data_IF_525078471821
#
_entry.id   IF_525078471821
#
_cell.length_a   1.000
_cell.length_b   1.000
_cell.length_c   1.000
_cell.angle_alpha   90.00
_cell.angle_beta   90.00
_cell.angle_gamma   90.00
#
_symmetry.space_group_name_H-M   'P 1'
#
loop_
_entity.id
_entity.type
_entity.pdbx_description
1 polymer ?
#
# COMPACT_ATOMS: atom_id res chain seq x y z
N UNK A 1 9.98 15.03 -25.51
CA UNK A 1 9.28 14.03 -24.57
C UNK A 1 8.37 14.91 -23.20
N UNK A 2 6.96 14.32 -23.23
CA UNK A 2 6.57 14.82 -21.99
C UNK A 2 7.28 14.92 -20.89
N UNK A 3 6.83 16.17 -20.05
CA UNK A 3 7.41 15.70 -18.25
C UNK A 3 6.50 15.27 -17.43
N UNK A 4 7.00 14.18 -16.88
CA UNK A 4 5.82 13.87 -16.01
C UNK A 4 6.76 13.68 -14.27
N UNK A 5 5.38 14.14 -13.44
CA UNK A 5 6.45 14.19 -12.22
C UNK A 5 5.57 13.31 -11.48
N UNK A 6 6.26 12.53 -10.56
CA UNK A 6 5.26 11.93 -9.52
C UNK A 6 6.08 11.66 -8.68
N UNK A 7 4.89 11.53 -7.46
CA UNK A 7 5.13 12.15 -5.80
C UNK A 7 5.02 10.83 -5.46
N UNK A 8 5.46 10.24 -4.33
CA UNK A 8 5.84 9.13 -3.54
C UNK A 8 6.51 9.56 -2.34
N UNK A 9 5.76 9.36 -0.83
CA UNK A 9 6.19 9.67 0.50
C UNK A 9 6.07 8.31 1.26
N UNK A 10 6.00 7.20 1.12
CA UNK A 10 6.10 6.05 1.95
C UNK A 10 6.70 4.88 1.05
N UNK A 11 6.89 4.00 1.64
CA UNK A 11 7.57 2.70 1.57
C UNK A 11 7.16 1.86 0.72
N UNK A 12 5.63 1.74 0.74
CA UNK A 12 4.60 0.95 0.32
C UNK A 12 4.41 1.15 -1.24
N UNK A 13 4.45 3.03 -1.28
CA UNK A 13 4.49 3.75 -2.16
C UNK A 13 5.23 3.35 -3.16
N UNK A 14 6.63 3.61 -2.90
CA UNK A 14 7.64 2.94 -3.80
C UNK A 14 7.80 1.80 -4.02
N UNK A 15 7.49 0.59 -3.48
CA UNK A 15 7.46 -0.43 -3.58
C UNK A 15 6.52 -0.98 -5.46
N UNK A 16 5.34 -0.36 -4.78
CA UNK A 16 4.00 -0.88 -5.55
C UNK A 16 4.30 0.55 -6.76
N UNK A 17 4.74 1.48 -7.26
CA UNK A 17 5.32 2.46 -8.16
C UNK A 17 6.76 2.10 -8.50
N UNK A 18 7.36 0.93 -8.36
CA UNK A 18 8.75 0.54 -8.82
C UNK A 18 8.23 0.62 -10.45
N UNK A 19 7.95 -0.14 -10.71
CA UNK A 19 8.20 -0.89 -12.08
C UNK A 19 7.61 0.54 -12.94
N UNK A 20 6.73 1.41 -12.48
CA UNK A 20 5.99 2.57 -13.35
C UNK A 20 6.60 3.47 -12.95
N UNK A 21 7.70 3.92 -12.28
CA UNK A 21 8.55 4.65 -11.99
C UNK A 21 9.80 4.47 -13.56
N UNK A 22 10.14 2.93 -13.26
CA UNK A 22 11.44 3.05 -14.27
C UNK A 22 10.86 3.07 -15.74
N UNK A 23 9.49 2.38 -16.43
CA UNK A 23 8.68 2.77 -17.40
C UNK A 23 8.70 4.54 -17.91
N UNK A 24 8.07 4.95 -16.83
CA UNK A 24 8.43 6.34 -17.50
C UNK A 24 9.86 7.26 -17.15
N UNK A 25 10.81 6.80 -16.47
CA UNK A 25 12.30 6.83 -16.54
C UNK A 25 12.68 6.27 -18.33
N UNK A 26 12.30 5.66 -19.09
CA UNK A 26 12.62 5.16 -19.96
C UNK A 26 11.65 5.44 -20.95
N UNK A 27 10.69 6.18 -20.98
CA UNK A 27 9.71 6.51 -22.13
C UNK A 27 9.27 8.25 -21.58
N UNK A 28 9.96 8.94 -21.08
CA UNK A 28 9.58 10.45 -20.40
C UNK A 28 10.64 11.46 -20.03
N UNK A 29 10.10 12.38 -20.02
CA UNK A 29 10.95 13.35 -19.19
C UNK A 29 10.95 13.33 -17.43
N UNK A 30 11.29 12.11 -16.64
CA UNK A 30 10.48 12.24 -15.70
C UNK A 30 11.18 12.41 -14.63
N UNK A 31 10.14 13.31 -13.65
CA UNK A 31 10.94 13.78 -12.62
C UNK A 31 10.07 13.12 -11.26
N UNK A 32 10.91 12.37 -10.48
CA UNK A 32 10.65 12.08 -9.15
C UNK A 32 11.14 12.48 -7.69
N UNK A 33 9.37 12.91 -7.04
CA UNK A 33 9.60 13.41 -6.15
C UNK A 33 9.31 12.48 -5.14
N UNK A 34 10.06 12.89 -3.85
CA UNK A 34 9.85 12.16 -2.67
C UNK A 34 9.89 13.27 -1.59
N UNK A 35 8.43 12.79 -0.99
CA UNK A 35 8.03 14.09 0.21
C UNK A 35 8.65 14.14 1.43
N UNK A 36 9.39 12.96 1.85
CA UNK A 36 9.69 12.77 3.21
C UNK A 36 8.73 12.85 4.41
N UNK A 37 7.55 12.71 4.09
CA UNK A 37 6.88 12.64 5.28
C UNK A 37 7.15 11.19 6.80
N UNK A 38 8.27 10.45 6.53
CA UNK A 38 8.67 9.55 7.17
C UNK A 38 9.99 9.62 6.93
N UNK A 39 10.41 10.32 8.03
CA UNK A 39 11.99 10.74 8.44
C UNK A 39 13.07 9.63 8.68
N UNK A 40 12.57 8.64 7.88
CA UNK A 40 14.30 7.59 7.86
C UNK A 40 14.84 7.76 6.56
N UNK A 41 16.01 8.34 6.15
CA UNK A 41 16.23 8.65 4.68
C UNK A 41 17.44 7.32 4.74
N UNK A 42 18.08 6.77 5.57
CA UNK A 42 18.95 5.77 5.56
C UNK A 42 18.36 4.38 5.32
N UNK A 43 16.98 4.28 5.89
CA UNK A 43 16.25 3.60 5.87
C UNK A 43 15.64 2.88 4.26
N UNK A 44 15.46 4.40 3.85
CA UNK A 44 14.94 4.34 2.82
C UNK A 44 15.88 4.13 1.45
N UNK A 45 17.19 4.61 1.18
CA UNK A 45 17.95 3.78 0.31
C UNK A 45 18.08 2.70 0.03
N UNK A 46 17.69 1.37 0.86
CA UNK A 46 18.30 0.35 0.80
C UNK A 46 16.97 -0.20 0.38
N UNK A 47 16.20 0.27 0.13
CA UNK A 47 14.59 0.31 -0.50
C UNK A 47 14.93 0.35 -2.08
N UNK A 48 15.55 1.90 -2.46
CA UNK A 48 15.83 2.29 -4.07
C UNK A 48 16.85 1.07 -4.10
N UNK A 49 17.62 0.64 -3.70
CA UNK A 49 18.70 -0.22 -4.29
C UNK A 49 18.05 -1.27 -4.35
N UNK A 50 17.20 -2.23 -3.91
CA UNK A 50 16.46 -3.42 -4.15
C UNK A 50 15.78 -3.17 -4.71
N UNK A 51 15.11 -2.28 -5.30
CA UNK A 51 13.59 -2.02 -5.76
C UNK A 51 14.17 -1.46 -7.79
N UNK A 52 15.86 -1.02 -7.29
CA UNK A 52 16.22 -0.94 -8.95
C UNK A 52 15.57 0.54 -9.68
N UNK A 53 15.38 1.76 -8.45
CA UNK A 53 14.77 2.85 -8.61
C UNK A 53 16.08 3.43 -8.27
N UNK A 54 15.99 4.60 -8.91
CA UNK A 54 16.99 5.97 -8.96
C UNK A 54 16.62 6.66 -7.96
N UNK A 55 17.33 7.40 -7.15
CA UNK A 55 17.56 8.74 -6.22
C UNK A 55 16.71 9.61 -6.77
N UNK A 56 15.54 10.12 -5.68
CA UNK A 56 14.47 11.40 -6.18
C UNK A 56 15.44 12.65 -6.76
N UNK A 57 14.69 12.89 -7.80
CA UNK A 57 14.96 14.30 -8.04
C UNK A 57 14.78 15.66 -7.21
N UNK A 58 14.05 15.66 -6.27
CA UNK A 58 13.76 16.69 -5.06
C UNK A 58 12.94 15.20 -4.20
N UNK A 59 13.75 15.84 -3.17
CA UNK A 59 13.58 15.19 -1.60
C UNK A 59 12.50 16.61 -0.84
N UNK A 60 11.41 16.40 -0.54
CA UNK A 60 10.41 17.98 0.00
C UNK A 60 10.23 17.64 1.73
N UNK A 61 11.06 17.16 1.86
CA UNK A 61 11.14 17.11 3.91
C UNK A 61 9.54 17.26 4.55
N UNK A 62 8.85 16.97 3.79
CA UNK A 62 7.66 17.16 4.54
C UNK A 62 7.19 17.30 5.83
N UNK A 63 7.89 16.42 6.83
CA UNK A 63 7.95 15.31 7.79
C UNK A 63 7.27 17.16 9.45
N UNK A 64 5.96 16.61 9.46
CA UNK A 64 5.70 17.97 10.61
C UNK A 64 5.88 17.35 12.01
N UNK A 65 5.48 18.23 12.90
CA UNK A 65 5.14 17.66 14.05
C UNK A 65 3.62 17.00 14.34
N UNK A 66 2.87 17.39 13.62
CA UNK A 66 1.60 16.53 13.46
C UNK A 66 1.05 16.02 12.28
N UNK A 67 0.26 15.87 11.86
CA UNK A 67 -0.92 15.66 10.01
C UNK A 67 -1.17 17.16 9.27
N UNK A 68 -1.58 18.07 9.97
CA UNK A 68 -2.04 19.33 9.56
C UNK A 68 -0.54 19.75 8.95
N UNK A 69 0.53 20.09 10.01
CA UNK A 69 1.47 20.61 9.62
C UNK A 69 2.55 20.00 8.78
N UNK A 70 2.37 18.54 8.37
CA UNK A 70 2.72 17.65 7.63
C UNK A 70 1.98 18.05 6.34
N UNK A 71 0.85 17.81 6.09
CA UNK A 71 -0.24 18.11 4.69
C UNK A 71 0.17 19.89 4.56
N UNK A 72 0.64 20.34 5.23
CA UNK A 72 0.82 21.81 4.36
C UNK A 72 1.90 22.20 4.19
N UNK A 73 3.16 21.58 4.41
CA UNK A 73 4.15 21.36 3.85
C UNK A 73 4.21 20.78 3.08
N UNK A 74 3.69 19.23 2.62
CA UNK A 74 3.47 18.43 1.67
C UNK A 74 2.99 19.76 0.35
N UNK A 75 1.43 20.47 0.47
CA UNK A 75 1.29 21.70 -0.55
C UNK A 75 1.85 23.01 -0.58
N UNK A 76 2.45 23.47 -0.23
CA UNK A 76 3.36 24.37 -0.01
C UNK A 76 4.66 24.02 -0.90
N UNK A 77 5.55 23.00 -0.30
CA UNK A 77 6.71 22.13 -0.91
C UNK A 77 6.55 21.97 -2.30
N UNK A 78 5.50 21.12 -2.89
CA UNK A 78 5.13 20.55 -4.11
C UNK A 78 5.08 21.71 -4.91
N UNK A 79 3.97 22.50 -4.06
CA UNK A 79 3.81 24.07 -5.12
C UNK A 79 5.07 24.49 -6.11
N UNK A 80 6.03 24.96 -4.81
CA UNK A 80 7.17 25.36 -5.77
C UNK A 80 7.73 24.28 -6.20
N UNK A 81 8.07 22.98 -6.41
CA UNK A 81 8.32 22.30 -7.32
C UNK A 81 7.92 22.15 -8.51
N UNK A 82 6.17 22.37 -8.52
CA UNK A 82 5.93 22.21 -9.58
C UNK A 82 5.90 23.97 -10.40
N UNK A 83 6.24 24.71 -9.82
CA UNK A 83 6.65 26.23 -10.36
C UNK A 83 8.06 25.75 -10.93
N UNK A 84 9.10 25.07 -10.60
CA UNK A 84 10.23 24.59 -10.80
C UNK A 84 10.26 24.12 -12.12
N UNK A 85 9.52 23.03 -11.80
CA UNK A 85 9.68 21.68 -13.04
C UNK A 85 9.07 21.76 -14.52
N UNK A 86 7.79 22.85 -13.94
CA UNK A 86 6.54 22.96 -15.55
C UNK A 86 6.10 22.07 -15.80
N UNK A 87 5.50 20.48 -15.17
CA UNK A 87 5.56 19.17 -15.44
C UNK A 87 4.33 19.33 -16.50
N UNK A 88 4.44 18.76 -17.82
CA UNK A 88 3.02 18.48 -18.21
C UNK A 88 1.65 17.68 -17.54
N UNK A 89 2.26 16.67 -16.97
CA UNK A 89 1.29 16.24 -15.83
C UNK A 89 1.69 15.47 -14.92
N UNK A 90 1.53 14.92 -13.68
CA UNK A 90 1.51 14.50 -12.49
C UNK A 90 0.92 13.72 -12.27
N UNK A 91 1.50 12.64 -11.99
CA UNK A 91 1.05 11.00 -11.60
C UNK A 91 1.20 10.83 -9.86
N UNK A 92 0.28 10.59 -9.31
CA UNK A 92 -0.04 10.49 -7.47
C UNK A 92 -0.52 9.29 -7.55
N UNK A 93 -0.17 8.71 -6.03
CA UNK A 93 -0.13 7.15 -5.89
C UNK A 93 -1.08 7.24 -4.53
N UNK A 94 -1.64 6.46 -4.70
CA UNK A 94 -2.48 6.48 -2.81
C UNK A 94 -3.19 7.00 -2.58
N UNK A 95 -2.94 7.05 -1.04
CA UNK A 95 -4.24 8.17 -0.24
C UNK A 95 -3.62 8.38 0.97
N UNK A 96 -2.03 8.70 0.86
CA UNK A 96 -1.20 9.28 1.82
C UNK A 96 -1.22 11.17 1.83
N UNK A 97 -0.66 11.53 2.94
CA UNK A 97 -0.72 12.80 3.01
C UNK A 97 -0.50 13.80 1.48
N UNK A 98 0.90 12.89 1.26
CA UNK A 98 1.63 12.61 0.09
C UNK A 98 0.66 13.48 -1.39
N UNK A 99 -0.55 12.86 -1.72
CA UNK A 99 -1.51 12.75 -2.83
C UNK A 99 -2.04 14.11 -2.36
N UNK A 100 -2.23 14.92 -1.42
CA UNK A 100 -2.62 16.11 -1.90
C UNK A 100 -1.96 16.86 -1.66
N UNK A 101 -0.84 16.64 -2.49
CA UNK A 101 0.22 17.57 -3.36
C UNK A 101 -1.08 17.84 -5.06
N UNK A 102 -2.41 17.38 -4.93
CA UNK A 102 -3.29 17.70 -6.33
C UNK A 102 -3.80 18.55 -5.83
N UNK A 103 -3.70 19.43 -4.80
CA UNK A 103 -4.27 20.68 -4.18
C UNK A 103 -3.79 21.90 -5.03
N UNK A 104 -2.27 22.34 -5.06
CA UNK A 104 -1.70 22.87 -5.88
C UNK A 104 -1.47 22.56 -7.34
N UNK A 105 -1.44 21.00 -7.68
CA UNK A 105 -1.49 20.51 -9.09
C UNK A 105 -2.75 21.22 -10.04
N UNK A 106 -3.49 21.36 -9.17
CA UNK A 106 -5.13 21.56 -9.85
C UNK A 106 -4.91 23.12 -10.16
N UNK A 107 -4.23 23.66 -8.96
CA UNK A 107 -4.61 25.31 -8.94
C UNK A 107 -3.99 26.03 -10.10
N UNK A 108 -2.30 25.16 -10.46
CA UNK A 108 -1.57 25.74 -11.16
C UNK A 108 -2.21 24.47 -12.86
N UNK A 109 -3.19 24.31 -13.20
CA UNK A 109 -3.65 23.60 -13.80
C UNK A 109 -3.19 22.66 -14.98
N UNK A 110 -2.46 21.87 -13.88
CA UNK A 110 -1.59 20.45 -14.71
C UNK A 110 -2.53 19.63 -14.59
N UNK A 111 -2.47 19.02 -15.52
CA UNK A 111 -3.25 17.21 -15.71
C UNK A 111 -3.01 16.16 -14.53
N UNK A 112 -3.92 15.81 -13.68
CA UNK A 112 -3.47 14.91 -12.79
C UNK A 112 -4.03 13.56 -13.10
N UNK A 113 -3.19 12.90 -12.61
CA UNK A 113 -3.30 11.31 -12.80
C UNK A 113 -3.29 10.72 -11.37
N UNK A 114 -4.55 9.59 -11.29
CA UNK A 114 -4.26 9.28 -9.87
C UNK A 114 -4.02 7.45 -9.84
N UNK A 115 -3.28 6.69 -9.06
CA UNK A 115 -3.47 5.45 -9.39
C UNK A 115 -3.71 4.85 -8.38
N UNK A 116 -4.71 4.13 -7.45
CA UNK A 116 -5.21 3.14 -7.24
C UNK A 116 -5.96 4.01 -6.46
N UNK A 117 -7.12 4.66 -7.34
CA UNK A 117 -8.00 5.94 -7.04
C UNK A 117 -9.39 4.50 -7.17
N UNK A 118 -10.54 5.51 -5.96
CA UNK A 118 -11.54 4.54 -5.66
C UNK A 118 -12.18 4.11 -4.60
N UNK A 119 -10.60 3.46 -3.89
CA UNK A 119 -11.04 2.73 -2.29
C UNK A 119 -11.86 3.42 -1.76
N UNK A 120 -12.61 2.97 -1.08
CA UNK A 120 -13.53 2.91 -0.17
C UNK A 120 -13.58 1.86 0.99
N UNK A 121 -13.34 2.43 2.43
CA UNK A 121 -13.71 2.08 3.81
C UNK A 121 -15.28 2.38 4.32
N UNK A 122 -16.01 3.60 4.16
CA UNK A 122 -17.07 4.13 4.57
C UNK A 122 -16.76 4.50 5.92
N UNK A 123 -15.46 4.71 6.21
CA UNK A 123 -15.27 5.01 7.71
C UNK A 123 -14.45 6.46 7.96
N UNK A 124 -15.13 7.56 7.90
CA UNK A 124 -14.03 9.21 8.52
C UNK A 124 -13.14 8.64 9.35
N UNK A 125 -13.49 7.70 10.21
CA UNK A 125 -12.10 8.03 11.45
C UNK A 125 -10.70 7.46 10.70
N UNK A 126 -10.95 6.96 9.07
CA UNK A 126 -9.90 6.47 8.93
C UNK A 126 -9.40 7.86 7.83
N UNK A 127 -8.15 8.51 8.67
CA UNK A 127 -7.60 9.46 7.90
C UNK A 127 -7.52 9.35 6.50
N UNK A 128 -6.89 7.99 5.70
CA UNK A 128 -6.78 7.91 4.51
C UNK A 128 -8.15 8.03 3.91
N UNK A 129 -9.55 7.95 4.28
CA UNK A 129 -10.96 7.99 3.49
C UNK A 129 -11.00 9.23 3.53
N UNK A 130 -10.34 10.04 4.52
CA UNK A 130 -10.68 11.69 3.77
C UNK A 130 -9.83 12.27 2.25
N UNK A 131 -8.42 11.57 3.01
CA UNK A 131 -7.62 11.76 1.35
C UNK A 131 -7.76 11.68 0.52
N UNK A 132 -8.28 10.16 0.08
CA UNK A 132 -8.57 9.45 -0.94
C UNK A 132 -10.11 10.13 -1.68
N UNK A 133 -10.65 10.71 -0.95
CA UNK A 133 -11.85 11.57 -1.35
C UNK A 133 -11.59 12.94 -2.23
N UNK A 134 -10.57 13.61 -1.37
CA UNK A 134 -9.86 14.89 -2.00
C UNK A 134 -9.18 14.54 -3.15
N UNK A 135 -8.29 13.23 -3.46
CA UNK A 135 -7.50 12.84 -3.93
C UNK A 135 -7.82 13.06 -5.99
N UNK A 136 -9.19 11.71 -5.27
CA UNK A 136 -9.79 11.26 -6.65
C UNK A 136 -10.68 12.69 -7.26
N UNK A 137 -11.33 13.54 -6.39
CA UNK A 137 -12.26 14.36 -6.83
C UNK A 137 -11.22 15.14 -7.74
N UNK A 138 -10.31 15.43 -7.15
CA UNK A 138 -9.67 16.65 -7.61
C UNK A 138 -8.21 16.07 -8.79
N UNK A 139 -8.36 14.74 -9.29
CA UNK A 139 -7.57 14.07 -10.22
C UNK A 139 -8.43 14.47 -11.84
N UNK A 140 -7.56 14.65 -12.58
CA UNK A 140 -9.03 14.21 -14.03
C UNK A 140 -8.84 13.27 -14.38
N UNK A 141 -8.02 12.59 -14.00
CA UNK A 141 -7.62 10.80 -14.73
C UNK A 141 -7.96 9.89 -13.32
N UNK A 142 -8.75 9.26 -12.77
CA UNK A 142 -8.90 7.70 -11.95
C UNK A 142 -8.31 6.88 -12.53
N UNK A 143 -7.06 6.27 -12.20
CA UNK A 143 -6.45 4.50 -12.77
C UNK A 143 -7.04 3.58 -11.30
N UNK A 144 -8.14 3.19 -11.51
CA UNK A 144 -8.41 2.25 -10.27
C UNK A 144 -8.05 0.59 -10.55
N UNK A 145 -7.92 -0.01 -9.62
CA UNK A 145 -7.29 -1.84 -9.67
C UNK A 145 -8.78 -2.53 -10.01
N UNK A 146 -9.80 -1.88 -9.46
CA UNK A 146 -10.93 -3.13 -9.38
C UNK A 146 -12.33 -2.33 -9.83
N UNK A 147 -13.57 -2.90 -10.42
CA UNK A 147 -14.71 -2.65 -10.42
C UNK A 147 -15.53 -2.44 -9.68
N UNK A 148 -14.83 -2.29 -8.34
CA UNK A 148 -15.71 -1.66 -7.01
C UNK A 148 -14.95 -0.05 -7.22
N UNK A 149 -13.96 -0.53 -6.86
CA UNK A 149 -13.49 1.48 -7.08
C UNK A 149 -13.73 2.12 -8.34
N UNK A 150 -14.26 1.99 -9.33
CA UNK A 150 -15.01 2.00 -10.41
C UNK A 150 -16.48 2.57 -10.31
N UNK A 151 -16.83 1.43 -9.78
CA UNK A 151 -18.38 2.09 -9.39
C UNK A 151 -18.32 3.10 -8.15
N UNK A 152 -17.68 3.09 -7.34
CA UNK A 152 -17.43 3.83 -6.45
C UNK A 152 -17.79 5.41 -7.03
N UNK A 153 -16.64 5.59 -7.75
CA UNK A 153 -16.61 6.59 -8.42
C UNK A 153 -17.69 7.58 -9.04
N UNK A 154 -18.02 6.30 -10.17
CA UNK A 154 -19.19 6.46 -10.86
C UNK A 154 -20.83 7.15 -10.00
N UNK A 155 -20.60 6.00 -8.89
CA UNK A 155 -21.79 6.61 -8.05
C UNK A 155 -21.74 8.21 -7.22
N UNK A 156 -20.11 8.17 -7.48
CA UNK A 156 -19.85 9.65 -6.59
C UNK A 156 -19.81 10.55 -7.38
N UNK A 157 -19.98 10.64 -8.59
CA UNK A 157 -20.15 11.44 -10.04
C UNK A 157 -19.30 11.69 -10.76
N UNK A 158 -18.36 11.11 -10.63
CA UNK A 158 -17.38 11.39 -11.63
C UNK A 158 -17.21 11.07 -12.94
N UNK A 159 -16.88 11.44 -13.88
CA UNK A 159 -17.29 10.92 -15.49
C UNK A 159 -15.81 9.66 -15.49
N UNK A 160 -17.46 8.72 -16.16
CA UNK A 160 -16.47 7.68 -16.56
C UNK A 160 -15.71 7.47 -17.64
N UNK A 161 -15.57 8.05 -18.51
CA UNK A 161 -14.56 8.21 -19.88
C UNK A 161 -13.22 8.60 -18.74
N UNK A 162 -12.89 8.82 -17.63
CA UNK A 162 -11.36 9.20 -16.89
C UNK A 162 -11.38 8.41 -16.32
N UNK A 163 -12.19 7.21 -16.15
CA UNK A 163 -11.62 6.45 -14.97
C UNK A 163 -11.43 4.92 -15.67
N UNK A 164 -10.45 4.61 -15.55
CA UNK A 164 -9.59 3.13 -16.16
C UNK A 164 -9.21 2.47 -15.13
N UNK A 165 -10.06 1.22 -15.33
CA UNK A 165 -9.59 -0.08 -14.37
C UNK A 165 -8.08 -0.59 -15.54
N UNK A 166 -7.26 -0.32 -14.51
CA UNK A 166 -5.93 -0.98 -14.81
C UNK A 166 -5.43 -2.51 -14.22
N UNK A 167 -6.11 -2.80 -13.29
CA UNK A 167 -5.51 -4.27 -12.16
C UNK A 167 -4.81 -3.79 -11.29
N UNK A 168 -4.13 -4.74 -10.64
CA UNK A 168 -3.10 -4.66 -9.74
C UNK A 168 -1.62 -4.64 -10.58
N UNK A 169 -0.84 -3.20 -10.25
CA UNK A 169 0.73 -3.09 -10.00
C UNK A 169 1.10 -3.76 -9.02
N UNK A 170 0.94 -4.71 -8.23
CA UNK A 170 1.43 -5.60 -7.13
C UNK A 170 1.76 -7.12 -7.73
N UNK A 171 1.14 -7.61 -8.86
CA UNK A 171 0.98 -9.25 -9.79
C UNK A 171 2.32 -8.59 -10.50
N UNK A 172 2.70 -7.40 -11.35
CA UNK A 172 3.76 -6.86 -12.21
C UNK A 172 5.20 -6.86 -10.94
N UNK A 173 4.83 -6.64 -9.90
CA UNK A 173 5.85 -6.21 -8.85
C UNK A 173 6.42 -7.72 -8.42
N UNK A 174 5.23 -8.71 -7.69
CA UNK A 174 6.05 -9.35 -7.37
C UNK A 174 6.40 -10.85 -8.79
N UNK A 175 5.62 -10.72 -9.96
CA UNK A 175 6.62 -11.41 -10.73
C UNK A 175 7.73 -10.62 -11.44
N UNK A 176 8.22 -9.33 -11.27
CA UNK A 176 9.26 -8.99 -11.42
C UNK A 176 10.20 -9.54 -10.30
N UNK A 177 9.99 -9.23 -8.66
CA UNK A 177 11.14 -10.05 -8.24
C UNK A 177 10.88 -11.21 -7.54
N UNK A 178 10.09 -12.00 -8.16
CA UNK A 178 9.95 -13.88 -7.82
C UNK A 178 11.14 -13.90 -7.51
N UNK A 179 12.25 -13.90 -8.36
CA UNK A 179 13.80 -14.73 -8.32
C UNK A 179 14.52 -14.21 -7.08
N UNK A 180 14.81 -12.88 -6.79
CA UNK A 180 14.50 -12.67 -5.32
C UNK A 180 14.40 -13.22 -4.34
N UNK A 181 13.09 -13.15 -4.29
CA UNK A 181 11.91 -13.53 -3.47
C UNK A 181 12.34 -14.95 -2.97
N UNK A 182 12.07 -15.75 -3.90
CA UNK A 182 12.73 -17.23 -3.93
C UNK A 182 14.28 -17.67 -3.62
N UNK A 183 14.82 -16.76 -3.89
CA UNK A 183 16.11 -16.77 -3.05
C UNK A 183 16.88 -16.11 -1.77
N UNK A 184 15.65 -15.95 -1.65
CA UNK A 184 15.90 -14.98 0.23
C UNK A 184 16.42 -16.46 0.91
N UNK A 185 16.90 -16.10 1.98
CA UNK A 185 17.68 -16.86 2.98
C UNK A 185 17.03 -16.75 3.92
N UNK A 186 16.41 -15.59 4.82
CA UNK A 186 15.51 -15.52 5.92
C UNK A 186 14.62 -16.57 6.62
N UNK A 187 14.55 -17.28 5.92
CA UNK A 187 14.01 -18.49 6.56
C UNK A 187 15.24 -18.76 7.86
N UNK A 188 16.43 -19.14 6.90
CA UNK A 188 17.41 -19.59 7.88
C UNK A 188 17.77 -18.80 8.65
N UNK A 189 18.18 -17.34 8.32
CA UNK A 189 18.25 -16.21 9.06
C UNK A 189 17.63 -15.95 10.62
N UNK A 190 16.41 -16.65 10.53
CA UNK A 190 15.53 -16.78 11.54
C UNK A 190 15.37 -17.97 12.27
N UNK A 191 15.67 -19.28 11.71
CA UNK A 191 15.81 -20.60 12.33
C UNK A 191 14.07 -20.85 12.01
N UNK A 192 13.66 -20.63 10.73
CA UNK A 192 11.80 -20.79 10.40
C UNK A 192 11.98 -21.91 9.19
N UNK A 193 10.84 -23.07 9.78
CA UNK A 193 10.91 -23.99 8.84
C UNK A 193 9.74 -23.15 8.00
N UNK A 194 9.10 -23.85 6.96
CA UNK A 194 7.92 -23.51 6.12
C UNK A 194 6.59 -24.37 6.79
N UNK A 195 5.66 -23.27 6.64
CA UNK A 195 4.47 -23.33 6.87
C UNK A 195 4.44 -23.90 9.02
N UNK A 196 5.50 -23.70 9.69
CA UNK A 196 6.17 -23.64 10.83
C UNK A 196 6.06 -22.56 11.83
N UNK A 197 5.47 -21.44 11.01
CA UNK A 197 5.39 -19.90 11.48
C UNK A 197 4.40 -19.34 11.60
N UNK A 198 4.16 -18.18 12.07
CA UNK A 198 3.31 -16.87 12.03
C UNK A 198 4.05 -15.97 11.62
N UNK A 199 3.78 -15.03 10.56
CA UNK A 199 4.29 -13.92 10.68
C UNK A 199 3.13 -12.98 10.85
N UNK A 200 3.26 -11.88 11.55
CA UNK A 200 2.21 -10.74 11.91
C UNK A 200 2.52 -9.19 11.70
N UNK A 201 1.58 -8.32 11.33
CA UNK A 201 2.13 -7.04 11.44
C UNK A 201 0.84 -6.34 12.18
N UNK A 202 1.68 -5.16 12.68
CA UNK A 202 0.36 -4.90 13.33
C UNK A 202 1.07 -3.58 13.35
N UNK A 203 0.26 -2.17 12.51
CA UNK A 203 0.80 -0.93 12.29
C UNK A 203 -0.38 0.43 12.13
N UNK A 204 -1.32 -0.42 12.05
CA UNK A 204 -3.01 1.17 12.30
C UNK A 204 -2.81 1.90 13.61
N UNK A 205 -2.78 2.96 13.97
CA UNK A 205 -3.30 3.49 14.91
C UNK A 205 -4.39 3.21 15.97
N UNK A 206 -5.66 2.43 15.34
CA UNK A 206 -6.35 2.24 16.04
C UNK A 206 -5.95 0.87 16.66
N UNK A 207 -5.23 0.11 16.53
CA UNK A 207 -4.90 -0.92 16.98
C UNK A 207 -3.66 -1.13 17.93
N UNK A 208 -2.72 0.19 17.81
CA UNK A 208 -1.50 0.17 18.48
C UNK A 208 -1.34 1.16 19.48
N UNK A 209 -2.29 2.62 19.16
CA UNK A 209 -1.95 3.55 19.88
C UNK A 209 -3.01 3.48 21.47
N UNK A 210 -4.40 2.38 21.18
CA UNK A 210 -5.00 2.17 22.48
C UNK A 210 -4.03 1.10 23.11
N UNK A 211 -3.77 1.49 24.50
CA UNK A 211 -2.82 0.66 25.44
C UNK A 211 -4.10 -0.51 25.56
N UNK A 212 -5.33 -0.47 25.59
CA UNK A 212 -6.25 -1.28 25.28
C UNK A 212 -6.18 -2.35 24.48
N UNK A 213 -6.26 -1.82 23.33
CA UNK A 213 -6.54 -3.09 22.48
C UNK A 213 -4.84 -3.05 22.07
N UNK A 214 -4.24 -2.84 22.45
CA UNK A 214 -2.65 -3.78 22.40
C UNK A 214 -2.23 -4.74 23.17
N UNK A 215 -3.16 -4.36 24.69
CA UNK A 215 -3.33 -5.54 24.98
C UNK A 215 -4.39 -6.73 25.08
N UNK A 216 -4.91 -6.49 24.09
CA UNK A 216 -6.12 -7.64 23.80
C UNK A 216 -4.98 -8.25 22.44
N UNK A 217 -4.55 -7.44 21.24
CA UNK A 217 -3.57 -7.74 20.73
C UNK A 217 -2.22 -8.76 21.18
N UNK A 218 -1.86 -8.30 22.15
CA UNK A 218 -1.07 -9.15 22.86
C UNK A 218 -1.16 -10.52 23.29
N UNK A 219 -2.92 -10.61 23.87
CA UNK A 219 -2.79 -11.47 24.81
C UNK A 219 -3.84 -12.76 23.46
N UNK A 220 -3.90 -12.27 22.33
CA UNK A 220 -4.63 -13.20 20.89
C UNK A 220 -3.14 -13.73 20.97
N UNK A 221 -1.53 -13.00 20.65
CA UNK A 221 -0.53 -13.85 20.17
C UNK A 221 -0.39 -15.17 21.14
N UNK A 222 -0.80 -14.50 22.35
CA UNK A 222 -0.43 -15.61 23.29
C UNK A 222 -1.52 -16.55 23.29
N UNK A 223 -2.27 -16.38 22.77
CA UNK A 223 -3.71 -17.69 22.66
C UNK A 223 -3.18 -18.44 21.62
N UNK A 224 -2.55 -17.72 20.39
CA UNK A 224 -2.14 -18.05 18.88
C UNK A 224 -1.31 -18.95 18.90
N UNK A 225 -0.05 -18.59 20.03
CA UNK A 225 0.90 -19.30 20.25
C UNK A 225 0.28 -20.66 21.17
N UNK A 226 -0.50 -20.50 21.93
CA UNK A 226 -1.00 -21.33 23.04
C UNK A 226 -1.69 -22.66 21.93
N UNK A 227 -2.21 -22.70 21.44
CA UNK A 227 -3.05 -23.52 20.43
C UNK A 227 -2.08 -23.87 19.37
N UNK A 228 -1.34 -23.40 18.78
CA UNK A 228 -0.60 -23.98 17.32
C UNK A 228 0.82 -24.35 17.88
N UNK A 229 1.25 -24.09 19.32
CA UNK A 229 2.78 -24.55 19.39
C UNK A 229 3.88 -23.65 17.95
N UNK A 230 3.43 -23.25 17.51
CA UNK A 230 3.83 -22.61 16.18
C UNK A 230 4.89 -21.37 16.81
N UNK A 231 6.01 -20.87 16.53
CA UNK A 231 6.53 -19.46 16.73
C UNK A 231 5.88 -18.00 15.97
N UNK A 232 5.90 -16.91 16.29
CA UNK A 232 4.99 -15.93 16.20
C UNK A 232 6.34 -15.00 15.74
N UNK A 233 6.23 -14.43 14.25
CA UNK A 233 7.45 -13.60 14.17
C UNK A 233 6.45 -11.94 14.12
N UNK A 234 6.32 -11.23 14.39
CA UNK A 234 5.96 -9.88 14.43
C UNK A 234 7.03 -9.07 13.75
N UNK A 235 6.65 -8.20 12.43
CA UNK A 235 7.27 -6.89 12.19
C UNK A 235 6.94 -5.72 12.50
N UNK A 236 7.60 -5.40 13.19
CA UNK A 236 7.35 -4.35 13.98
C UNK A 236 7.71 -2.99 13.52
N UNK A 237 6.99 -1.94 12.89
CA UNK A 237 7.12 -0.64 13.24
C UNK A 237 7.97 -0.06 14.03
N UNK A 238 9.00 0.63 13.95
CA UNK A 238 8.69 2.16 15.34
C UNK A 238 8.03 2.77 16.40
N UNK A 239 6.96 2.82 15.48
CA UNK A 239 5.93 3.50 16.34
C UNK A 239 5.03 2.25 17.46
N UNK A 240 5.23 1.06 16.77
CA UNK A 240 4.64 0.22 17.90
C UNK A 240 5.62 -0.42 18.49
N UNK A 241 6.74 -0.52 18.31
CA UNK A 241 7.93 -0.62 19.23
C UNK A 241 7.59 0.10 20.54
N UNK A 242 7.89 2.04 20.27
CA UNK A 242 7.29 3.10 21.54
C UNK A 242 6.29 2.56 22.41
N UNK A 243 5.06 1.55 21.45
CA UNK A 243 4.25 1.61 22.16
C UNK A 243 4.17 -0.05 23.57
N UNK A 244 4.83 -1.31 22.66
CA UNK A 244 4.80 -2.04 23.01
C UNK A 244 6.20 -1.71 24.98
N UNK A 245 6.81 -0.79 24.61
CA UNK A 245 7.98 -0.46 25.59
C UNK A 245 6.99 -0.09 26.94
N UNK A 246 5.67 1.04 26.78
CA UNK A 246 4.92 1.42 27.27
C UNK A 246 4.04 0.87 27.93
N UNK A 247 3.89 -0.33 27.25
CA UNK A 247 2.50 -1.32 27.86
C UNK A 247 2.87 -2.25 29.14
N UNK A 248 4.23 -2.31 29.32
CA UNK A 248 4.91 -3.21 30.20
C UNK A 248 5.07 -4.65 30.46
N UNK A 249 5.56 -5.41 31.11
CA UNK A 249 5.76 -6.78 30.62
C UNK A 249 4.74 -7.29 31.04
N UNK A 250 3.92 -7.72 29.60
CA UNK A 250 2.98 -9.10 29.10
C UNK A 250 3.88 -10.33 29.25
N UNK A 251 3.91 -11.65 30.15
CA UNK A 251 4.46 -12.78 29.72
C UNK A 251 4.09 -13.62 28.89
N UNK A 252 4.90 -12.53 27.56
CA UNK A 252 4.69 -13.83 26.04
C UNK A 252 5.95 -14.64 26.22
N UNK A 253 5.63 -15.60 25.31
CA UNK A 253 6.81 -16.96 25.39
C UNK A 253 7.69 -16.39 24.04
N UNK A 254 8.95 -16.74 24.83
CA UNK A 254 9.78 -16.30 23.76
C UNK A 254 10.19 -16.62 22.61
N UNK A 255 9.15 -17.84 21.72
CA UNK A 255 8.31 -17.75 20.70
C UNK A 255 8.07 -16.59 19.73
N UNK A 256 7.33 -15.88 20.46
CA UNK A 256 6.97 -14.46 20.48
C UNK A 256 7.68 -13.56 19.81
N UNK A 257 8.42 -13.20 18.83
CA UNK A 257 9.39 -12.48 18.60
C UNK A 257 9.02 -11.24 17.88
N UNK A 258 9.31 -10.14 18.27
CA UNK A 258 8.91 -9.00 17.77
C UNK A 258 10.30 -8.25 16.78
N UNK A 259 10.78 -8.31 16.05
CA UNK A 259 11.55 -7.87 14.84
C UNK A 259 11.28 -6.37 14.67
N UNK A 260 12.84 -5.64 13.55
CA UNK A 260 12.52 -5.14 13.01
C UNK A 260 11.77 -4.94 11.65
N UNK A 261 11.52 -4.27 11.06
CA UNK A 261 10.63 -4.11 9.97
C UNK A 261 11.77 -4.77 9.00
N UNK A 262 10.66 -5.58 8.09
CA UNK A 262 11.67 -6.83 6.98
C UNK A 262 11.67 -5.82 5.59
N UNK A 263 12.67 -6.07 4.95
CA UNK A 263 12.26 -5.72 3.27
C UNK A 263 11.60 -6.31 2.41
N UNK A 264 11.09 -5.69 1.87
CA UNK A 264 9.54 -6.30 0.58
C UNK A 264 10.49 -7.59 0.21
N UNK A 265 11.75 -8.48 0.15
CA UNK A 265 12.26 -9.31 -0.33
C UNK A 265 11.49 -10.64 0.61
N UNK A 266 12.33 -9.94 1.88
CA UNK A 266 12.62 -11.17 2.73
C UNK A 266 11.13 -11.04 3.35
N UNK A 267 9.86 -10.10 3.43
CA UNK A 267 8.63 -9.94 4.07
C UNK A 267 8.00 -10.68 2.74
N UNK A 268 7.98 -10.40 2.03
CA UNK A 268 7.22 -11.49 1.15
C UNK A 268 7.51 -12.80 1.04
N UNK A 269 8.79 -13.39 1.49
CA UNK A 269 9.38 -14.62 1.18
C UNK A 269 8.69 -15.73 2.82
N UNK A 270 8.67 -14.21 3.79
CA UNK A 270 7.91 -14.75 4.97
C UNK A 270 6.42 -15.51 4.84
N UNK A 271 5.91 -14.50 4.27
CA UNK A 271 4.63 -14.49 4.11
C UNK A 271 3.90 -15.81 3.17
N UNK A 272 4.36 -15.65 2.13
CA UNK A 272 4.89 -16.88 1.10
C UNK A 272 5.03 -18.79 1.92
N UNK A 273 5.72 -18.26 3.23
CA UNK A 273 6.52 -19.72 3.78
C UNK A 273 5.45 -19.79 4.81
N UNK A 274 4.52 -18.58 5.68
CA UNK A 274 4.31 -18.71 6.91
C UNK A 274 2.80 -20.09 7.27
N UNK A 275 2.49 -20.42 8.13
CA UNK A 275 1.50 -21.23 8.45
C UNK A 275 0.44 -20.29 8.16
N UNK A 276 0.19 -19.30 8.66
CA UNK A 276 -0.88 -18.19 7.87
C UNK A 276 -0.08 -16.77 8.52
N UNK A 277 -0.73 -15.72 7.89
CA UNK A 277 -0.35 -14.20 7.53
C UNK A 277 -1.15 -13.54 8.46
N UNK A 278 -0.74 -12.99 9.83
CA UNK A 278 -1.99 -11.82 10.24
C UNK A 278 -1.88 -10.52 10.41
N UNK A 279 -2.82 -9.57 9.96
CA UNK A 279 -1.87 -8.17 9.02
C UNK A 279 -3.19 -7.10 9.48
N UNK A 280 -2.75 -5.97 9.79
CA UNK A 280 -4.14 -4.82 9.54
C UNK A 280 -3.24 -3.90 8.23
N UNK A 281 -2.23 -4.47 7.73
CA UNK A 281 -2.15 -3.92 6.02
C UNK A 281 -3.39 -3.74 5.60
N UNK A 282 -4.09 -2.89 4.71
CA UNK A 282 -4.99 -2.24 3.83
C UNK A 282 -4.29 -3.03 2.57
N UNK A 283 -3.45 -4.02 2.33
CA UNK A 283 -2.95 -4.50 1.05
C UNK A 283 -3.17 -6.12 1.64
N UNK A 284 -3.38 -6.39 2.46
CA UNK A 284 -3.43 -8.58 2.59
C UNK A 284 -4.04 -8.81 1.78
N UNK A 285 -5.67 -8.24 1.83
CA UNK A 285 -6.25 -8.75 0.98
C UNK A 285 -5.46 -9.02 -0.92
N UNK A 286 -5.45 -8.00 -0.96
CA UNK A 286 -4.58 -8.18 -2.39
C UNK A 286 -2.98 -9.15 -2.50
N UNK A 287 -2.12 -8.95 -1.41
CA UNK A 287 -1.23 -9.83 -1.56
C UNK A 287 -1.92 -11.24 -0.99
N UNK A 288 -2.90 -11.98 -0.69
CA UNK A 288 -3.69 -13.11 -0.19
C UNK A 288 -3.74 -13.79 -1.38
N UNK A 289 -4.92 -12.86 -2.69
CA UNK A 289 -5.33 -12.84 -3.43
C UNK A 289 -4.16 -13.50 -4.34
N UNK A 290 -3.25 -12.62 -5.01
CA UNK A 290 -2.19 -12.97 -5.58
C UNK A 290 -1.20 -13.92 -5.39
N UNK A 291 -0.73 -14.01 -3.89
CA UNK A 291 0.38 -14.78 -3.30
C UNK A 291 -0.39 -16.57 -2.83
N UNK A 292 -1.62 -16.52 -3.17
CA UNK A 292 -1.94 -17.62 -2.58
C UNK A 292 -1.96 -17.67 -1.12
N UNK A 293 -2.24 -16.78 -0.16
CA UNK A 293 -2.03 -16.91 1.34
C UNK A 293 -2.97 -16.88 2.03
N UNK A 294 -2.50 -18.06 3.27
CA UNK A 294 -3.99 -18.25 4.62
C UNK A 294 -3.65 -16.74 4.96
N UNK A 295 -4.61 -16.17 5.10
CA UNK A 295 -4.72 -15.10 5.78
C UNK A 295 -6.04 -14.40 6.30
N UNK A 296 -5.39 -13.56 7.73
CA UNK A 296 -6.59 -13.27 8.29
C UNK A 296 -6.25 -11.58 9.05
N UNK A 297 -7.48 -11.25 8.54
CA UNK A 297 -6.90 -9.49 8.83
C UNK A 297 -7.99 -8.81 10.15
N UNK A 298 -7.10 -8.04 11.12
CA UNK A 298 -7.96 -7.99 12.05
C UNK A 298 -8.20 -6.62 12.62
N UNK A 299 -8.69 -5.96 10.92
CA UNK A 299 -8.85 -4.49 11.08
C UNK A 299 -10.51 -4.63 11.78
N UNK A 300 -11.44 -3.35 11.94
CA UNK A 300 -12.71 -3.33 11.93
C UNK A 300 -13.04 -2.87 10.55
N UNK A 301 -12.14 -2.18 9.97
CA UNK A 301 -12.35 -1.46 8.79
C UNK A 301 -11.83 -1.88 7.30
N UNK A 302 -12.24 -2.28 6.11
CA UNK A 302 -11.47 -2.17 5.13
C UNK A 302 -11.99 -1.61 3.89
N UNK A 303 -10.86 -1.41 2.57
CA UNK A 303 -11.05 -0.48 1.38
C UNK A 303 -10.86 -1.53 0.50
N UNK A 304 -11.18 -3.25 0.80
CA UNK A 304 -11.06 -3.80 -0.52
C UNK A 304 -12.13 -5.33 -0.50
N UNK A 305 -12.97 -4.66 -0.89
CA UNK A 305 -14.35 -5.38 -0.95
C UNK A 305 -14.68 -6.80 -1.46
N UNK A 306 -13.90 -6.74 -2.79
CA UNK A 306 -13.49 -7.70 -3.71
C UNK A 306 -12.73 -8.88 -3.21
N UNK A 307 -11.68 -8.03 -2.30
CA UNK A 307 -11.32 -9.75 -1.46
C UNK A 307 -12.25 -10.31 -0.72
N UNK A 308 -13.24 -9.78 0.05
CA UNK A 308 -14.44 -10.48 0.50
C UNK A 308 -15.12 -11.10 -0.39
N UNK A 309 -15.61 -10.44 -1.63
CA UNK A 309 -16.31 -11.28 -2.79
C UNK A 309 -15.86 -12.64 -3.11
N UNK A 310 -14.49 -12.68 -2.95
CA UNK A 310 -13.63 -13.95 -3.86
C UNK A 310 -13.32 -14.63 -2.43
N UNK A 311 -13.54 -14.30 -1.21
CA UNK A 311 -12.98 -14.95 -0.20
C UNK A 311 -11.20 -15.18 0.11
N UNK A 312 -10.63 -14.08 0.15
CA UNK A 312 -9.45 -14.33 -0.03
C UNK A 312 -8.74 -14.39 1.47
N UNK A 313 -9.02 -13.97 2.68
CA UNK A 313 -9.10 -14.26 3.91
C UNK A 313 -10.06 -13.96 4.80
N UNK A 314 -9.90 -14.06 5.86
CA UNK A 314 -11.02 -13.48 6.97
C UNK A 314 -11.11 -12.47 8.00
N UNK A 315 -11.91 -11.51 7.60
CA UNK A 315 -11.64 -10.43 8.88
C UNK A 315 -12.15 -10.94 9.96
N UNK A 316 -10.88 -10.96 11.45
CA UNK A 316 -11.19 -11.26 12.62
C UNK A 316 -10.51 -9.40 13.33
N UNK A 317 -11.70 -8.76 13.57
CA UNK A 317 -11.53 -7.35 14.31
C UNK A 317 -10.93 -8.05 16.48
N UNK A 318 -10.19 -7.36 16.45
CA UNK A 318 -9.73 -7.68 18.12
C UNK A 318 -10.55 -7.47 19.39
N UNK A 319 -10.34 -8.39 19.57
CA UNK A 319 -11.47 -8.84 20.61
C UNK A 319 -12.76 -9.12 20.39
N UNK A 320 -13.13 -9.01 18.97
CA UNK A 320 -14.28 -9.42 18.74
C UNK A 320 -14.94 -11.01 18.30
N UNK A 321 -13.71 -11.59 17.37
CA UNK A 321 -13.28 -12.82 16.72
C UNK A 321 -12.39 -13.42 17.27
N UNK A 322 -11.93 -14.46 17.81
CA UNK A 322 -11.03 -15.25 18.15
C UNK A 322 -10.21 -15.66 16.77
N UNK A 323 -8.81 -14.78 17.03
CA UNK A 323 -7.50 -14.97 15.72
C UNK A 323 -7.40 -16.81 15.73
N UNK A 324 -7.60 -17.61 17.00
CA UNK A 324 -7.27 -19.00 16.25
C UNK A 324 -8.40 -19.80 15.93
N UNK A 325 -9.96 -19.29 16.09
CA UNK A 325 -10.48 -19.47 15.45
C UNK A 325 -10.75 -19.15 13.72
N UNK A 326 -9.87 -17.67 13.49
CA UNK A 326 -10.17 -17.01 12.42
C UNK A 326 -8.86 -18.11 11.36
N UNK A 327 -7.71 -18.51 11.93
CA UNK A 327 -6.20 -19.10 11.56
C UNK A 327 -7.38 -20.88 11.37
N UNK A 328 -7.95 -21.30 12.10
CA UNK A 328 -8.50 -22.74 11.92
C UNK A 328 -9.58 -22.39 10.49
N UNK A 329 -10.29 -21.77 10.66
CA UNK A 329 -10.85 -21.24 9.20
C UNK A 329 -10.56 -21.04 8.34
N UNK A 330 -9.39 -20.21 8.07
CA UNK A 330 -8.75 -20.16 7.00
C UNK A 330 -8.33 -21.21 6.49
N UNK A 331 -7.48 -21.88 7.25
CA UNK A 331 -7.06 -23.66 7.03
C UNK A 331 -7.81 -24.66 6.41
N UNK A 332 -8.72 -24.25 7.19
CA UNK A 332 -9.81 -25.75 7.15
C UNK A 332 -10.51 -25.63 5.28
N UNK A 333 -10.64 -27.14 5.06
CA UNK A 333 -11.29 -27.02 3.96
C UNK A 333 -10.16 -27.37 2.84
N UNK A 334 -8.75 -26.38 2.79
CA UNK A 334 -7.78 -27.12 2.15
C UNK A 334 -7.89 -27.99 1.43
N UNK A 335 -8.37 -28.93 0.67
CA UNK A 335 -7.76 -30.53 0.44
C UNK A 335 -6.70 -30.09 -0.62
N UNK A 336 -5.69 -31.21 -0.93
CA UNK A 336 -5.02 -31.41 -1.84
C UNK A 336 -5.30 -30.59 -3.42
N UNK A 337 -4.09 -29.56 -3.54
CA UNK A 337 -4.33 -28.77 -5.32
C UNK A 337 -5.19 -27.80 -4.73
N UNK A 338 -5.82 -27.16 -3.66
CA UNK A 338 -7.20 -26.19 -3.87
C UNK A 338 -6.23 -24.60 -3.16
N UNK A 339 -6.60 -23.51 -3.49
CA UNK A 339 -5.75 -22.19 -3.18
C UNK A 339 -6.68 -21.95 -2.03
N UNK A 340 -5.87 -21.31 -0.93
CA UNK A 340 -5.99 -20.91 0.02
C UNK A 340 -6.26 -19.77 -0.35
N UNK A 341 -6.37 -18.49 -0.79
CA UNK A 341 -7.25 -17.54 -1.54
C UNK A 341 -8.08 -17.41 -2.38
N UNK A 342 -9.30 -17.39 -2.51
CA UNK A 342 -9.80 -17.01 -3.70
C UNK A 342 -9.51 -15.51 -4.71
N UNK A 343 -9.93 -15.97 -5.66
CA UNK A 343 -9.23 -15.75 -7.47
C UNK A 343 -9.65 -14.19 -7.15
N UNK A 344 -9.06 -13.06 -7.20
CA UNK A 344 -9.93 -11.99 -7.64
C UNK A 344 -9.48 -11.53 -8.91
N UNK A 345 -9.92 -11.74 -10.41
CA UNK A 345 -9.98 -11.46 -11.58
C UNK A 345 -9.62 -10.20 -11.56
N UNK A 346 -10.04 -8.84 -11.33
CA UNK A 346 -9.92 -8.15 -11.35
C UNK A 346 -7.78 -7.17 -10.63
N UNK A 347 -7.60 -7.95 -9.89
CA UNK A 347 -6.32 -7.78 -9.73
C UNK A 347 -5.28 -8.55 -11.27
N UNK A 348 -6.03 -9.11 -11.74
CA UNK A 348 -4.83 -9.56 -13.15
C UNK A 348 -4.73 -8.45 -13.43
N UNK A 349 -3.70 -7.09 -13.87
CA UNK A 349 -3.97 -6.42 -14.97
C UNK A 349 -2.68 -6.51 -15.61
N UNK A 350 -1.43 -7.11 -15.83
CA UNK A 350 -0.60 -7.98 -16.76
C UNK A 350 0.61 -6.54 -16.34
N UNK A 351 1.31 -6.22 -17.93
CA UNK A 351 1.66 -4.93 -17.61
C UNK A 351 1.16 -3.40 -17.41
N UNK A 352 1.10 -3.26 -16.33
CA UNK A 352 0.20 -2.32 -15.41
C UNK A 352 0.99 -0.83 -15.73
N UNK A 353 2.56 -1.27 -15.57
CA UNK A 353 3.19 -0.04 -15.82
C UNK A 353 3.31 0.68 -17.15
N UNK A 354 3.06 -0.44 -17.97
CA UNK A 354 2.90 0.04 -19.41
C UNK A 354 1.39 0.49 -20.01
N UNK A 355 0.48 0.15 -19.03
CA UNK A 355 -1.29 0.75 -19.20
C UNK A 355 -1.13 1.99 -18.66
N UNK A 356 -0.37 2.14 -17.81
CA UNK A 356 -0.60 3.77 -16.81
C UNK A 356 0.41 4.43 -17.20
N UNK A 357 1.49 4.13 -18.32
CA UNK A 357 2.56 5.19 -18.86
C UNK A 357 1.22 5.38 -20.33
N UNK A 358 0.84 4.52 -20.81
CA UNK A 358 -0.10 4.92 -22.37
C UNK A 358 -1.04 5.81 -21.92
N UNK A 359 -1.52 5.38 -20.58
CA UNK A 359 -3.02 6.38 -20.28
C UNK A 359 -2.50 7.75 -20.27
N UNK A 360 -1.31 7.91 -19.51
CA UNK A 360 -1.10 9.75 -18.89
C UNK A 360 -0.64 10.13 -20.46
N UNK A 361 -0.02 9.41 -21.24
CA UNK A 361 0.92 10.20 -22.45
C UNK A 361 -0.66 10.52 -23.42
N UNK A 362 -1.76 9.23 -23.20
CA UNK A 362 -2.59 9.87 -24.19
C UNK A 362 -3.64 10.72 -24.05
N UNK A 363 -3.33 11.12 -22.66
CA UNK A 363 -4.72 12.07 -21.96
C UNK A 363 -4.28 12.97 -21.85
N UNK A 364 -3.15 13.42 -21.46
CA UNK A 364 -2.41 15.20 -20.88
C UNK A 364 -3.26 16.16 -22.01
N UNK A 365 -3.14 15.92 -22.94
CA UNK A 365 -3.66 17.08 -23.91
C UNK A 365 -5.31 17.08 -24.02
N UNK A 366 -6.19 15.78 -24.17
CA UNK A 366 -7.21 16.10 -23.69
C UNK A 366 -8.06 16.85 -22.52
N UNK A 367 -7.19 16.35 -21.37
CA UNK A 367 -7.31 17.13 -20.21
C UNK A 367 -6.85 18.70 -20.36
N UNK A 368 -5.89 19.00 -20.94
CA UNK A 368 -5.64 20.37 -21.29
C UNK A 368 -6.94 21.05 -21.95
N UNK A 369 -7.23 20.46 -23.18
CA UNK A 369 -8.18 21.62 -23.85
C UNK A 369 -9.62 21.02 -22.90
N UNK A 370 -9.95 20.07 -22.96
CA UNK A 370 -11.33 19.68 -22.30
C UNK A 370 -11.92 20.05 -20.62
N UNK A 371 -10.47 20.02 -20.21
CA UNK A 371 -10.21 20.76 -18.98
C UNK A 371 -10.44 22.23 -18.59
N UNK A 372 -9.12 22.67 -19.22
CA UNK A 372 -8.18 23.76 -19.17
C UNK A 372 -8.81 24.99 -20.09
N UNK A 373 -8.92 24.47 -21.20
CA UNK A 373 -9.61 25.03 -22.14
C UNK A 373 -8.09 25.27 -23.08
N UNK A 374 -6.60 24.82 -23.03
CA UNK A 374 -5.72 25.51 -23.10
C UNK A 374 -5.49 24.93 -24.87
N UNK A 375 -4.93 25.60 -25.30
CA UNK A 375 -4.81 26.04 -26.66
C UNK A 375 -4.16 24.53 -26.86
N UNK A 376 -4.27 23.76 -28.33
CA UNK A 376 -3.62 22.63 -28.55
C UNK A 376 -2.26 22.98 -29.37
N UNK A 377 -1.47 22.07 -29.52
CA UNK A 377 -0.46 22.56 -30.28
C UNK A 377 -0.40 22.50 -31.74
N UNK A 378 -1.51 23.21 -32.02
CA UNK A 378 -1.60 23.17 -33.28
C UNK A 378 -1.76 24.68 -33.92
#
# INVERSE_FOLDING_TARGET
MRKILTLVGTRPELVKMSLVIRALDRLTNHVLVHTGQNYDYELNQVFFDDLGIRRPDHFLEAAGPNAAATIARVIERADAVFEQEQPDAVLIYGDTNSGLAVIPAKRRKIPIFHMEAGNRCFDPRVPEEINRKVIDHLSDVNLVLTEHARRYLLAEGLPAQRIFKVGSHMEEVLAEFRPKIEASDVLARLGLEPDRFFIVSAHREENVDSPARLRVFLEELGRLHAAFGLPIVVSTHPRTRARLEAVGDLALPDSVRFLPPFGFIDYVKLQTSAHCVLSDSGTIAEEAALLDLPAVTFRDAHERPEGMDAGTLIVAPLGKVSLVEAVRAVRAGIGEGRRFAGSVPDYQGGAVSTKVVRIVLSYIDQVNHTVWSKPGPF
#
